data_IF_601923137449
#
_entry.id   IF_601923137449
#
_cell.length_a   1.000
_cell.length_b   1.000
_cell.length_c   1.000
_cell.angle_alpha   90.00
_cell.angle_beta   90.00
_cell.angle_gamma   90.00
#
_symmetry.space_group_name_H-M   'P 1'
#
loop_
_entity.id
_entity.type
_entity.pdbx_description
1 polymer ?
#
# COMPACT_ATOMS: atom_id res chain seq x y z
N UNK A 1 4.98 -0.19 15.67
CA UNK A 1 3.78 0.65 14.65
C UNK A 1 2.70 -0.03 14.28
N UNK A 2 1.83 0.64 14.25
CA UNK A 2 0.84 -0.10 13.22
C UNK A 2 0.48 0.42 12.09
N UNK A 3 0.31 -0.28 11.20
CA UNK A 3 0.19 0.17 9.36
C UNK A 3 -1.15 -0.23 9.32
N UNK A 4 -2.14 0.31 8.99
CA UNK A 4 -3.21 0.58 8.54
C UNK A 4 -3.64 0.74 7.00
N UNK A 5 -4.37 -0.19 6.12
CA UNK A 5 -5.41 0.61 5.67
C UNK A 5 -6.81 0.01 5.46
N UNK A 6 -8.02 1.25 5.52
CA UNK A 6 -9.15 1.35 6.10
C UNK A 6 -9.98 0.67 4.36
N UNK A 7 -9.34 1.51 3.83
CA UNK A 7 -10.05 1.52 2.00
C UNK A 7 -9.50 1.60 1.05
N UNK A 8 -9.93 2.01 0.03
CA UNK A 8 -8.66 2.41 -1.28
C UNK A 8 -9.77 2.88 -1.84
N UNK A 9 -9.88 4.04 -3.09
CA UNK A 9 -10.95 4.84 -3.38
C UNK A 9 -10.70 5.00 -4.74
N UNK A 10 -11.54 4.26 -5.52
CA UNK A 10 -11.48 4.32 -7.08
C UNK A 10 -11.63 6.14 -7.66
N UNK A 11 -10.22 6.37 -8.48
CA UNK A 11 -10.36 7.85 -8.95
C UNK A 11 -10.51 8.38 -10.48
N UNK A 12 -10.23 7.14 -10.80
CA UNK A 12 -10.56 6.63 -12.60
C UNK A 12 -10.95 5.19 -12.87
N UNK A 13 -12.41 4.97 -13.64
CA UNK A 13 -12.65 3.74 -13.90
C UNK A 13 -12.81 4.42 -15.16
N UNK A 14 -12.57 3.47 -16.41
CA UNK A 14 -12.34 3.50 -17.50
C UNK A 14 -12.62 1.77 -18.08
N UNK A 15 -13.85 1.10 -18.70
CA UNK A 15 -13.04 0.08 -19.26
C UNK A 15 -14.02 0.54 -20.68
N UNK A 16 -13.49 -0.33 -22.00
CA UNK A 16 -14.27 0.00 -22.81
C UNK A 16 -15.84 -0.45 -23.31
N UNK A 17 -16.20 -0.74 -22.45
CA UNK A 17 -17.49 -1.56 -22.64
C UNK A 17 -18.85 -0.48 -22.55
N UNK A 18 -20.01 -1.44 -22.24
CA UNK A 18 -21.16 -0.07 -22.48
C UNK A 18 -21.45 0.89 -21.51
N UNK A 19 -20.79 0.41 -20.13
CA UNK A 19 -20.82 1.53 -18.78
C UNK A 19 -19.50 2.03 -18.32
N UNK A 20 -18.85 1.83 -19.46
CA UNK A 20 -17.45 2.21 -19.23
C UNK A 20 -16.76 2.13 -18.00
N UNK A 21 -17.58 1.28 -16.55
CA UNK A 21 -16.46 0.91 -15.63
C UNK A 21 -15.94 -0.50 -15.33
N UNK A 22 -14.87 -0.26 -15.10
CA UNK A 22 -13.69 -1.17 -14.65
C UNK A 22 -14.37 -2.75 -13.67
N UNK A 23 -13.85 -3.60 -14.38
CA UNK A 23 -14.88 -4.91 -13.78
C UNK A 23 -13.49 -5.36 -13.07
N UNK A 24 -13.35 -5.33 -11.53
CA UNK A 24 -11.67 -5.32 -11.05
C UNK A 24 -11.74 -7.24 -10.57
N UNK A 25 -11.21 -7.78 -10.74
CA UNK A 25 -10.55 -9.01 -10.01
C UNK A 25 -9.18 -9.14 -9.21
N UNK A 26 -8.45 -8.55 -9.07
CA UNK A 26 -7.30 -9.10 -8.22
C UNK A 26 -6.85 -6.96 -7.14
N UNK A 27 -6.56 -7.68 -6.11
CA UNK A 27 -6.11 -6.49 -5.11
C UNK A 27 -5.11 -7.28 -3.92
N UNK A 28 -3.89 -6.52 -3.95
CA UNK A 28 -3.16 -7.25 -3.09
C UNK A 28 -2.34 -5.82 -2.64
N UNK A 29 -1.79 -5.99 -1.42
CA UNK A 29 -1.38 -4.84 -0.21
C UNK A 29 -0.41 -5.61 -0.01
N UNK A 30 1.06 -5.26 -0.04
CA UNK A 30 2.42 -5.46 0.71
C UNK A 30 3.08 -4.92 1.25
N UNK A 31 3.94 -5.14 2.37
CA UNK A 31 5.03 -4.36 3.26
C UNK A 31 6.26 -4.93 3.37
N UNK A 32 6.83 -3.98 2.91
CA UNK A 32 8.43 -4.29 3.46
C UNK A 32 8.92 -2.67 4.57
N UNK A 33 10.13 -3.26 5.61
CA UNK A 33 10.22 -2.69 6.06
C UNK A 33 11.70 -2.41 6.67
N UNK A 34 12.81 -1.85 7.03
CA UNK A 34 13.84 -1.33 7.59
C UNK A 34 14.60 -0.96 8.80
N UNK A 35 15.17 -1.08 9.54
CA UNK A 35 16.21 -0.51 10.26
C UNK A 35 17.02 0.50 9.60
N UNK A 36 17.41 1.39 10.21
CA UNK A 36 18.33 2.16 10.14
C UNK A 36 19.76 2.07 10.87
N UNK A 37 20.62 1.51 11.13
CA UNK A 37 21.48 0.82 11.67
C UNK A 37 22.50 1.74 11.61
N UNK A 38 23.28 2.51 12.78
CA UNK A 38 24.37 3.90 12.65
C UNK A 38 25.46 3.04 12.91
N UNK A 39 26.28 3.56 11.22
CA UNK A 39 27.61 2.94 11.44
C UNK A 39 28.30 4.36 11.51
N UNK A 40 29.94 3.79 11.53
CA UNK A 40 31.07 5.59 11.49
C UNK A 40 30.66 6.34 10.77
N UNK A 41 30.15 6.01 9.07
CA UNK A 41 30.31 7.40 8.30
C UNK A 41 29.17 6.82 7.72
N UNK A 42 27.78 6.81 8.38
CA UNK A 42 26.15 6.89 8.34
C UNK A 42 25.43 6.24 8.74
N UNK A 43 24.17 5.58 7.93
CA UNK A 43 23.52 4.47 8.30
C UNK A 43 23.84 3.44 7.21
N UNK A 44 22.98 2.18 7.91
CA UNK A 44 23.13 0.85 7.25
C UNK A 44 21.47 0.32 7.17
N UNK A 45 21.07 0.02 6.02
CA UNK A 45 19.10 -0.23 6.42
C UNK A 45 19.33 -1.71 6.21
N UNK A 46 18.75 -2.44 7.32
CA UNK A 46 18.89 -3.89 7.55
C UNK A 46 17.21 -4.38 7.62
N UNK A 47 16.97 -5.30 6.88
CA UNK A 47 15.28 -5.57 6.42
C UNK A 47 14.93 -5.91 7.82
N UNK A 48 13.87 -5.86 8.15
CA UNK A 48 13.05 -6.38 9.30
C UNK A 48 12.49 -7.77 9.02
N UNK A 49 12.46 -8.59 9.16
CA UNK A 49 11.91 -10.10 8.63
C UNK A 49 10.38 -10.02 9.35
N UNK A 50 9.78 -9.59 8.35
CA UNK A 50 8.20 -9.94 8.29
C UNK A 50 7.74 -11.49 8.03
N UNK A 51 7.49 -12.29 8.50
CA UNK A 51 6.94 -13.46 8.67
C UNK A 51 6.18 -13.75 7.76
N UNK A 52 4.80 -12.90 7.09
CA UNK A 52 4.28 -12.66 6.27
C UNK A 52 4.03 -10.99 5.69
N UNK A 53 5.02 -10.57 4.49
CA UNK A 53 4.60 -9.27 4.20
C UNK A 53 3.45 -9.22 3.44
N UNK A 54 2.28 -9.61 3.41
CA UNK A 54 1.15 -9.38 3.09
C UNK A 54 0.17 -8.61 3.92
N UNK A 55 -0.24 -7.88 2.90
CA UNK A 55 -1.16 -6.81 3.89
C UNK A 55 -3.02 -7.25 3.99
N UNK A 56 -3.00 -7.37 2.40
CA UNK A 56 -4.24 -7.68 1.97
C UNK A 56 -4.44 -8.33 0.26
N UNK A 57 -5.19 -9.36 0.55
CA UNK A 57 -5.09 -9.77 -0.89
C UNK A 57 -6.39 -10.24 -1.28
N UNK A 58 -7.09 -10.15 -2.32
CA UNK A 58 -7.92 -10.61 -2.58
C UNK A 58 -8.27 -10.76 -3.90
N UNK A 59 -9.25 -12.05 -4.46
CA UNK A 59 -9.08 -12.53 -6.06
C UNK A 59 -9.89 -13.01 -6.29
N UNK A 60 -10.97 -12.61 -6.52
CA UNK A 60 -12.37 -13.22 -7.95
C UNK A 60 -12.85 -12.11 -8.72
N UNK A 61 -12.61 -13.26 -9.82
CA UNK A 61 -12.72 -12.71 -11.32
C UNK A 61 -13.96 -11.95 -11.50
N UNK A 62 -13.75 -10.41 -12.29
CA UNK A 62 -15.22 -9.85 -12.43
C UNK A 62 -16.17 -9.97 -11.87
N UNK A 63 -16.39 -10.08 -10.33
CA UNK A 63 -17.30 -10.23 -9.07
C UNK A 63 -17.68 -8.84 -8.90
N UNK A 64 -16.58 -7.36 -9.32
CA UNK A 64 -17.08 -6.11 -8.54
C UNK A 64 -17.01 -5.14 -9.95
N UNK A 65 -17.50 -4.76 -10.07
CA UNK A 65 -17.67 -3.38 -11.54
C UNK A 65 -17.63 -2.24 -10.38
N UNK A 66 -16.27 -1.63 -10.61
CA UNK A 66 -15.80 0.10 -10.10
C UNK A 66 -16.45 1.42 -10.70
N UNK A 67 -16.46 2.48 -10.25
CA UNK A 67 -16.98 3.61 -10.69
C UNK A 67 -16.23 4.41 -10.18
N UNK A 68 -15.81 5.36 -10.67
CA UNK A 68 -15.27 6.99 -9.66
C UNK A 68 -16.01 6.88 -8.38
N UNK A 69 -15.19 7.27 -7.30
CA UNK A 69 -16.15 7.17 -6.00
C UNK A 69 -16.22 6.00 -5.11
N UNK A 70 -16.19 5.09 -5.81
CA UNK A 70 -16.79 3.66 -5.31
C UNK A 70 -15.14 3.21 -3.96
N UNK A 71 -16.01 2.90 -3.25
CA UNK A 71 -14.80 3.07 -2.13
C UNK A 71 -14.47 1.03 -2.04
N UNK A 72 -13.61 0.75 -2.17
CA UNK A 72 -13.11 -0.29 -1.74
C UNK A 72 -12.44 -0.64 -0.19
N UNK A 73 -13.21 -1.66 0.53
CA UNK A 73 -13.32 -1.83 1.53
C UNK A 73 -12.00 -2.82 2.21
N UNK A 74 -10.82 -2.14 2.45
CA UNK A 74 -10.01 -3.04 3.23
C UNK A 74 -9.95 -3.54 4.55
N UNK A 75 -9.92 -2.95 5.28
CA UNK A 75 -9.98 -3.43 6.99
C UNK A 75 -8.95 -3.99 7.10
N UNK A 76 -8.11 -3.59 6.78
CA UNK A 76 -6.71 -4.54 7.40
C UNK A 76 -5.53 -4.20 8.19
N UNK A 77 -4.40 -4.50 9.58
CA UNK A 77 -3.32 -3.88 9.98
C UNK A 77 -2.47 -4.55 10.10
N UNK A 78 -1.58 -4.36 10.29
CA UNK A 78 0.01 -5.02 10.37
C UNK A 78 0.75 -4.65 11.54
N UNK A 79 1.15 -4.93 12.12
CA UNK A 79 2.33 -3.89 13.51
C UNK A 79 3.67 -4.90 13.01
N UNK A 80 3.92 -3.33 12.50
CA UNK A 80 5.98 -3.29 12.58
C UNK A 80 6.57 -3.28 13.56
N UNK A 81 7.94 -3.68 14.17
CA UNK A 81 8.60 -3.34 15.47
C UNK A 81 10.00 -2.84 14.86
N UNK A 82 9.87 -1.25 14.86
CA UNK A 82 11.29 -0.96 14.83
C UNK A 82 12.20 -0.87 16.24
N UNK A 83 13.54 -1.06 15.91
CA UNK A 83 14.40 -0.63 17.11
C UNK A 83 14.87 0.89 17.48
N UNK A 84 14.47 0.81 18.80
CA UNK A 84 14.84 2.42 18.77
C UNK A 84 15.42 2.92 19.32
N UNK A 85 16.38 1.99 19.88
CA UNK A 85 17.67 2.12 21.05
C UNK A 85 18.51 3.10 19.89
N UNK A 86 18.70 5.04 20.49
CA UNK A 86 19.37 5.63 19.79
C UNK A 86 21.07 5.93 19.68
N UNK A 87 21.75 4.71 20.38
CA UNK A 87 23.09 4.59 20.60
C UNK A 87 23.11 3.41 18.51
N UNK A 88 22.28 2.54 18.73
CA UNK A 88 22.28 1.59 17.72
C UNK A 88 21.79 2.27 16.13
N UNK A 89 20.70 2.73 16.78
CA UNK A 89 19.82 3.16 15.25
C UNK A 89 19.44 3.96 15.28
N UNK A 90 19.02 4.48 14.00
CA UNK A 90 18.85 6.54 13.61
C UNK A 90 17.53 5.85 12.95
N UNK A 91 16.23 6.05 14.00
CA UNK A 91 14.33 5.70 13.74
C UNK A 91 14.49 6.65 12.24
N UNK A 92 14.59 7.70 12.55
CA UNK A 92 14.20 8.88 11.95
C UNK A 92 14.86 8.10 10.11
N UNK A 93 15.48 7.19 9.97
CA UNK A 93 15.73 6.94 8.71
C UNK A 93 15.79 5.81 9.01
N UNK A 94 15.00 4.76 9.46
CA UNK A 94 14.01 3.41 8.98
C UNK A 94 13.50 3.96 7.82
N UNK A 95 12.53 2.45 7.07
CA UNK A 95 12.03 3.14 6.01
C UNK A 95 10.90 1.84 5.93
N UNK A 96 9.41 2.32 6.09
CA UNK A 96 8.37 2.13 5.37
C UNK A 96 8.30 1.33 3.72
N UNK A 97 7.98 0.42 3.21
CA UNK A 97 7.38 0.90 2.14
C UNK A 97 6.40 -0.14 1.79
N UNK A 98 5.33 0.55 1.27
CA UNK A 98 3.43 -0.10 1.08
C UNK A 98 3.62 0.29 -0.96
N UNK A 99 3.39 -1.50 -0.81
CA UNK A 99 3.16 -1.79 -2.10
C UNK A 99 1.63 -2.18 -2.87
N UNK A 100 1.12 -1.90 -3.63
CA UNK A 100 0.10 -1.91 -4.04
C UNK A 100 -0.33 -2.42 -5.58
N UNK A 101 -1.03 -3.33 -5.63
CA UNK A 101 -1.38 -3.65 -7.01
C UNK A 101 -2.92 -4.28 -7.38
N UNK A 102 -3.01 -4.14 -8.43
CA UNK A 102 -4.63 -4.35 -8.72
C UNK A 102 -4.44 -4.77 -9.82
N UNK A 103 -5.82 -5.66 -10.43
CA UNK A 103 -6.28 -6.23 -12.03
C UNK A 103 -7.50 -6.36 -12.22
N UNK A 104 -8.05 -5.44 -13.37
CA UNK A 104 -9.30 -5.50 -13.66
C UNK A 104 -9.21 -6.68 -14.81
N UNK A 105 -10.88 -7.08 -15.34
CA UNK A 105 -11.27 -8.33 -15.25
C UNK A 105 -11.73 -8.19 -16.90
N UNK A 106 -11.31 -8.34 -18.21
CA UNK A 106 -11.74 -7.62 -19.54
C UNK A 106 -12.12 -9.22 -19.93
N UNK A 107 -13.34 -9.29 -19.94
CA UNK A 107 -13.93 -10.52 -21.05
C UNK A 107 -13.98 -10.59 -23.38
N UNK A 108 -13.25 -9.04 -23.34
CA UNK A 108 -13.63 -8.88 -24.53
C UNK A 108 -12.29 -8.35 -25.00
N UNK A 109 -11.33 -8.13 -23.87
CA UNK A 109 -9.61 -7.83 -24.61
C UNK A 109 -9.03 -8.76 -23.26
N UNK A 110 -7.51 -8.09 -22.96
CA UNK A 110 -6.33 -7.99 -22.24
C UNK A 110 -7.02 -7.41 -20.60
N UNK A 111 -7.03 -8.29 -20.16
CA UNK A 111 -6.63 -8.06 -18.81
C UNK A 111 -6.02 -6.82 -18.18
N UNK A 112 -6.11 -5.44 -17.82
CA UNK A 112 -5.13 -4.26 -17.52
C UNK A 112 -4.94 -4.61 -16.06
N UNK A 113 -3.58 -3.90 -15.86
CA UNK A 113 -3.16 -4.36 -14.21
C UNK A 113 -2.27 -2.96 -14.06
N UNK A 114 -2.66 -2.64 -12.83
CA UNK A 114 -1.91 -1.21 -12.11
C UNK A 114 -0.70 -1.72 -11.10
N UNK A 115 -0.03 -1.01 -11.02
CA UNK A 115 0.94 -1.17 -9.90
C UNK A 115 0.81 0.68 -9.08
N UNK A 116 1.37 0.28 -8.01
CA UNK A 116 1.56 1.97 -7.21
C UNK A 116 2.42 1.31 -5.57
N UNK A 117 3.46 2.06 -4.83
CA UNK A 117 3.84 2.54 -3.70
C UNK A 117 4.05 3.66 -3.05
N UNK A 118 4.39 3.62 -2.16
CA UNK A 118 5.13 4.73 -1.58
C UNK A 118 5.94 3.74 -0.37
N UNK A 119 7.05 4.90 -0.20
CA UNK A 119 8.28 4.54 0.94
C UNK A 119 8.47 5.97 1.62
N UNK A 120 8.08 5.27 3.15
CA UNK A 120 8.03 6.84 3.72
C UNK A 120 9.27 6.01 4.93
N UNK A 121 10.11 7.09 5.29
CA UNK A 121 10.95 7.70 6.30
C UNK A 121 10.54 7.14 8.02
N UNK A 122 11.10 7.13 8.52
CA UNK A 122 10.92 7.31 10.26
C UNK A 122 10.44 8.72 10.47
N UNK A 123 10.88 9.65 10.17
CA UNK A 123 10.62 11.04 10.64
C UNK A 123 9.57 11.12 9.60
N UNK A 124 9.32 10.47 8.89
CA UNK A 124 7.94 11.51 7.74
C UNK A 124 6.19 10.41 8.59
N UNK A 125 6.84 9.21 9.35
CA UNK A 125 6.02 8.11 9.70
C UNK A 125 4.48 8.60 10.05
N UNK A 126 4.58 10.12 10.78
CA UNK A 126 4.04 10.66 11.98
C UNK A 126 3.45 11.77 11.14
N UNK A 127 3.74 12.40 9.84
CA UNK A 127 3.44 13.28 9.05
C UNK A 127 2.26 13.17 8.88
N UNK A 128 1.43 14.77 8.76
CA UNK A 128 -0.45 14.43 8.25
C UNK A 128 -0.73 13.72 9.55
N UNK A 129 -0.96 13.64 10.75
CA UNK A 129 -1.18 12.97 11.45
C UNK A 129 -1.27 11.13 11.29
N UNK A 130 -0.07 10.76 10.84
CA UNK A 130 0.28 9.62 10.23
C UNK A 130 -0.44 9.17 9.05
N UNK A 131 -1.28 10.16 8.32
CA UNK A 131 -2.35 9.35 7.08
C UNK A 131 -1.33 10.06 5.97
N UNK A 132 -1.49 8.98 5.14
CA UNK A 132 -0.55 8.70 3.80
C UNK A 132 -1.62 8.08 3.04
N UNK A 133 -0.71 8.64 1.60
CA UNK A 133 -1.71 8.39 0.50
C UNK A 133 -0.39 7.86 -0.88
N UNK A 134 -0.90 7.03 -1.52
CA UNK A 134 -0.51 6.75 -3.12
C UNK A 134 -1.60 5.99 -3.70
N UNK A 135 -1.58 5.62 -5.59
CA UNK A 135 -2.16 5.83 -6.14
C UNK A 135 -1.80 4.31 -6.68
N UNK A 136 -2.57 3.14 -6.90
CA UNK A 136 -2.55 2.23 -7.38
C UNK A 136 -2.72 2.35 -8.76
N UNK A 137 -1.92 2.34 -10.02
CA UNK A 137 -2.47 3.50 -11.50
C UNK A 137 -2.09 2.18 -12.80
N UNK A 138 -3.46 2.27 -13.21
CA UNK A 138 -3.41 1.42 -14.62
C UNK A 138 -3.68 2.83 -15.55
N UNK A 139 -3.99 1.87 -17.06
CA UNK A 139 -4.37 2.62 -17.68
C UNK A 139 -6.27 2.76 -17.85
N UNK A 140 -6.77 1.89 -17.18
CA UNK A 140 -8.19 1.79 -16.45
C UNK A 140 -8.70 2.05 -15.87
N UNK A 141 -8.11 1.87 -14.71
CA UNK A 141 -8.49 2.11 -13.03
C UNK A 141 -7.03 2.72 -12.71
N UNK A 142 -7.31 3.84 -11.54
CA UNK A 142 -6.64 4.29 -10.38
C UNK A 142 -7.29 3.93 -9.25
N UNK A 143 -6.87 3.23 -8.18
CA UNK A 143 -7.34 3.70 -7.32
C UNK A 143 -6.04 4.30 -5.62
N UNK A 144 -6.91 5.16 -4.77
CA UNK A 144 -6.08 6.57 -3.93
C UNK A 144 -5.93 5.16 -3.02
N UNK A 145 -4.96 4.76 -2.28
CA UNK A 145 -4.84 3.80 -1.30
C UNK A 145 -4.45 4.82 -0.11
N UNK A 146 -5.51 4.66 1.00
CA UNK A 146 -4.74 5.36 1.86
C UNK A 146 -4.68 4.68 3.21
N UNK A 147 -3.09 5.09 3.59
CA UNK A 147 -2.24 4.47 4.87
C UNK A 147 -2.75 5.33 5.84
N UNK A 148 -2.54 4.36 6.99
CA UNK A 148 -2.70 5.27 8.54
C UNK A 148 -1.98 4.38 9.30
N UNK A 149 -0.78 5.15 10.08
CA UNK A 149 0.18 4.60 10.63
C UNK A 149 -0.26 5.21 12.05
N UNK A 150 -0.09 4.62 12.95
CA UNK A 150 0.04 4.51 14.70
C UNK A 150 0.85 3.62 15.47
N UNK A 151 0.85 4.55 16.52
CA UNK A 151 1.36 4.15 18.00
C UNK A 151 1.02 2.97 18.29
N UNK A 152 1.17 1.53 18.14
CA UNK A 152 0.10 0.44 19.04
C UNK A 152 0.36 0.77 20.31
N UNK A 153 -0.99 0.65 21.02
CA UNK A 153 -1.65 1.47 22.72
C UNK A 153 -0.91 -0.15 23.49
#
# INVERSE_FOLDING_TARGET
MKVMVKNMVCTLSDDEGVNNDADMDRFSLSLAATNAVREKDGVKQVPIQLPDPMLYSWATPGDVTVKVGYTWQVDRSKVITFDTDPDLYDFDKATLTVNGYGREYDTSSKNEHGTGSIVLTGDQFFENGGVHKFPITSSDFIFDVYVTLTLED
#
